data_IF_165258529731
#
_entry.id   IF_165258529731
#
_cell.length_a   1.000
_cell.length_b   1.000
_cell.length_c   1.000
_cell.angle_alpha   90.00
_cell.angle_beta   90.00
_cell.angle_gamma   90.00
#
_symmetry.space_group_name_H-M   'P 1'
#
loop_
_entity.id
_entity.type
_entity.pdbx_description
1 polymer ?
#
# COMPACT_ATOMS: atom_id res chain seq x y z
N UNK A 1 -9.87 -35.18 -1.47
CA UNK A 1 -10.17 -33.93 -2.11
C UNK A 1 -9.86 -33.15 -3.00
N UNK A 2 -10.47 -32.28 -3.87
CA UNK A 2 -10.25 -32.04 -5.48
C UNK A 2 -10.22 -30.24 -5.20
N UNK A 3 -9.46 -29.58 -5.33
CA UNK A 3 -9.10 -28.43 -6.06
C UNK A 3 -9.77 -27.68 -6.91
N UNK A 4 -10.51 -27.25 -7.70
CA UNK A 4 -11.32 -26.67 -8.69
C UNK A 4 -10.67 -25.42 -9.26
N UNK A 5 -10.03 -25.21 -10.28
CA UNK A 5 -9.13 -24.10 -11.27
C UNK A 5 -10.85 -23.27 -12.61
N UNK A 6 -10.13 -22.51 -12.92
CA UNK A 6 -11.24 -21.85 -13.80
C UNK A 6 -10.51 -22.50 -15.83
N UNK A 7 -11.03 -22.97 -16.46
CA UNK A 7 -11.19 -23.13 -17.82
C UNK A 7 -10.60 -21.84 -18.35
N UNK A 8 -10.18 -21.72 -19.61
CA UNK A 8 -9.13 -21.11 -20.67
C UNK A 8 -10.79 -19.60 -20.23
N UNK A 9 -11.63 -19.96 -21.05
CA UNK A 9 -12.96 -19.13 -21.06
C UNK A 9 -13.46 -18.87 -19.93
N UNK A 10 -13.55 -18.82 -18.44
CA UNK A 10 -13.99 -18.97 -17.52
C UNK A 10 -15.80 -19.01 -17.16
N UNK A 11 -15.66 -19.98 -18.44
CA UNK A 11 -16.92 -20.61 -18.24
C UNK A 11 -17.26 -21.78 -17.60
N UNK A 12 -16.33 -22.62 -17.30
CA UNK A 12 -16.68 -23.76 -16.66
C UNK A 12 -15.33 -23.78 -15.81
N UNK A 13 -15.02 -24.79 -14.59
CA UNK A 13 -13.97 -25.34 -13.89
C UNK A 13 -13.32 -26.50 -14.06
N UNK A 14 -12.45 -26.85 -13.82
CA UNK A 14 -11.71 -28.07 -13.73
C UNK A 14 -10.90 -28.68 -12.71
N UNK A 15 -11.00 -30.06 -12.41
CA UNK A 15 -10.67 -30.36 -11.00
C UNK A 15 -9.19 -31.26 -11.13
N UNK A 16 -8.28 -30.90 -10.11
CA UNK A 16 -7.53 -31.77 -9.64
C UNK A 16 -7.48 -32.33 -8.02
N UNK A 17 -6.46 -33.16 -7.85
CA UNK A 17 -5.74 -33.81 -7.01
C UNK A 17 -5.76 -32.86 -5.92
N UNK A 18 -6.23 -31.90 -4.69
CA UNK A 18 -5.71 -31.50 -3.50
C UNK A 18 -4.34 -31.43 -2.80
N UNK A 19 -3.85 -32.81 -3.19
CA UNK A 19 -2.60 -33.29 -2.88
C UNK A 19 -1.51 -32.78 -3.67
N UNK A 20 -1.74 -32.12 -5.00
CA UNK A 20 -0.45 -31.99 -5.82
C UNK A 20 -0.02 -30.62 -5.54
N UNK A 21 1.35 -30.38 -5.65
CA UNK A 21 2.22 -29.02 -5.56
C UNK A 21 1.81 -28.12 -6.67
N UNK A 22 1.51 -27.03 -5.99
CA UNK A 22 1.75 -25.88 -7.34
C UNK A 22 2.26 -26.14 -8.86
N UNK A 23 3.78 -26.54 -8.60
CA UNK A 23 4.49 -26.81 -9.28
C UNK A 23 4.09 -27.90 -10.28
N UNK A 24 3.59 -29.08 -9.52
CA UNK A 24 3.03 -30.11 -10.46
C UNK A 24 1.80 -29.71 -11.12
N UNK A 25 0.91 -28.70 -10.64
CA UNK A 25 -0.47 -28.09 -11.33
C UNK A 25 0.19 -27.18 -12.29
N UNK A 26 1.22 -26.67 -12.55
CA UNK A 26 1.88 -25.36 -13.22
C UNK A 26 2.00 -26.07 -14.64
N UNK A 27 2.18 -27.01 -15.10
CA UNK A 27 1.95 -27.57 -16.70
C UNK A 27 0.24 -27.83 -16.85
N UNK A 28 -0.22 -28.16 -16.13
CA UNK A 28 -1.72 -28.21 -16.53
C UNK A 28 -2.25 -26.89 -16.72
N UNK A 29 -1.93 -25.60 -16.12
CA UNK A 29 -2.54 -24.72 -16.18
C UNK A 29 -1.91 -24.03 -17.45
N UNK A 30 -0.35 -23.75 -17.81
CA UNK A 30 0.16 -23.48 -18.81
C UNK A 30 -0.82 -24.31 -19.88
N UNK A 31 -0.88 -25.87 -19.81
CA UNK A 31 -1.65 -26.35 -21.33
C UNK A 31 -3.13 -25.70 -21.28
N UNK A 32 -3.41 -25.65 -20.44
CA UNK A 32 -5.03 -24.84 -20.22
C UNK A 32 -5.29 -23.30 -20.70
N UNK A 33 -4.59 -22.29 -20.04
CA UNK A 33 -4.74 -20.98 -19.73
C UNK A 33 -4.04 -20.17 -21.09
N UNK A 34 -2.98 -20.72 -21.19
CA UNK A 34 -1.68 -20.33 -22.44
C UNK A 34 -2.38 -20.55 -24.40
N UNK A 35 -2.81 -19.31 -24.34
CA UNK A 35 -3.43 -19.99 -25.88
C UNK A 35 -1.80 -19.84 -27.19
N UNK A 36 -2.48 -20.68 -27.79
CA UNK A 36 -1.41 -20.51 -28.91
C UNK A 36 -1.52 -19.04 -29.47
N UNK A 37 -0.68 -18.67 -30.03
CA UNK A 37 0.38 -17.40 -30.28
C UNK A 37 0.87 -17.50 -31.76
N UNK A 38 0.08 -16.60 -32.99
CA UNK A 38 1.46 -16.59 -34.10
C UNK A 38 1.47 -15.33 -33.86
N UNK A 39 3.01 -15.76 -33.11
CA UNK A 39 4.44 -14.15 -32.42
C UNK A 39 4.26 -13.33 -33.59
N UNK A 40 3.97 -13.19 -34.57
CA UNK A 40 3.63 -11.87 -35.68
C UNK A 40 2.86 -11.11 -35.34
N UNK A 41 1.65 -11.43 -34.50
CA UNK A 41 0.33 -11.06 -34.35
C UNK A 41 0.66 -10.50 -32.83
N UNK A 42 1.90 -10.82 -32.03
CA UNK A 42 1.96 -10.32 -30.65
C UNK A 42 2.20 -8.39 -31.25
N UNK A 43 3.25 -9.14 -32.17
CA UNK A 43 3.86 -7.52 -32.41
C UNK A 43 5.43 -7.27 -31.60
N UNK A 44 6.17 -8.48 -31.16
CA UNK A 44 6.82 -8.52 -29.96
C UNK A 44 8.34 -9.69 -30.86
N UNK A 45 8.24 -10.30 -32.14
CA UNK A 45 8.69 -11.13 -32.61
C UNK A 45 10.03 -11.01 -33.05
N UNK A 46 10.18 -9.43 -33.26
CA UNK A 46 11.62 -9.24 -33.23
C UNK A 46 12.75 -8.94 -31.97
N UNK A 47 12.30 -9.28 -31.31
CA UNK A 47 13.29 -9.02 -30.18
C UNK A 47 12.32 -10.31 -28.45
N UNK A 48 10.99 -11.17 -29.06
CA UNK A 48 10.89 -11.86 -28.05
C UNK A 48 12.01 -13.15 -28.25
N UNK A 49 12.17 -13.52 -27.40
CA UNK A 49 13.54 -14.71 -27.01
C UNK A 49 12.78 -15.59 -26.72
N UNK A 50 11.36 -15.92 -26.69
CA UNK A 50 10.20 -17.29 -27.21
C UNK A 50 9.86 -17.55 -28.81
N UNK A 51 10.56 -16.77 -29.60
CA UNK A 51 9.83 -16.48 -30.69
C UNK A 51 10.59 -17.70 -31.85
N UNK A 52 9.50 -18.28 -32.76
CA UNK A 52 10.36 -19.34 -33.60
C UNK A 52 9.93 -19.39 -34.23
N UNK A 53 11.05 -19.22 -35.57
CA UNK A 53 10.10 -19.06 -36.81
C UNK A 53 10.56 -20.46 -37.87
N UNK A 54 9.21 -20.71 -38.95
CA UNK A 54 9.48 -22.06 -39.53
C UNK A 54 10.29 -22.32 -39.96
N UNK A 55 10.68 -23.44 -40.03
CA UNK A 55 12.10 -24.07 -40.46
C UNK A 55 11.64 -23.77 -41.99
N UNK A 56 11.25 -23.58 -43.19
CA UNK A 56 10.99 -23.37 -44.27
C UNK A 56 10.70 -21.88 -44.78
N UNK A 57 10.40 -21.19 -44.06
CA UNK A 57 9.45 -19.99 -44.20
C UNK A 57 10.02 -18.92 -43.52
N UNK A 58 10.94 -18.31 -43.73
CA UNK A 58 11.91 -17.32 -42.58
C UNK A 58 11.17 -16.34 -42.19
N UNK A 59 10.22 -15.62 -42.86
CA UNK A 59 9.01 -14.07 -42.74
C UNK A 59 8.05 -15.24 -41.94
N UNK A 60 7.92 -16.25 -41.96
CA UNK A 60 6.75 -16.98 -40.85
C UNK A 60 6.97 -17.48 -39.77
N UNK A 61 6.28 -17.25 -38.23
CA UNK A 61 5.86 -18.02 -37.13
C UNK A 61 5.06 -18.89 -36.94
N UNK A 62 5.93 -19.71 -36.03
CA UNK A 62 5.15 -21.16 -36.01
C UNK A 62 3.81 -20.08 -34.77
N UNK A 63 2.91 -21.01 -34.88
CA UNK A 63 1.94 -20.88 -33.64
C UNK A 63 2.13 -21.94 -32.67
N UNK A 64 2.65 -21.33 -31.55
CA UNK A 64 2.99 -21.95 -30.10
C UNK A 64 2.07 -20.94 -29.41
N UNK A 65 2.44 -21.68 -27.86
CA UNK A 65 2.05 -21.50 -26.89
C UNK A 65 2.96 -19.93 -25.95
N UNK A 66 2.56 -18.94 -26.04
CA UNK A 66 3.37 -17.77 -25.32
C UNK A 66 4.38 -18.01 -24.47
N UNK A 67 5.72 -18.25 -24.86
CA UNK A 67 6.56 -18.56 -23.68
C UNK A 67 6.71 -17.37 -22.78
N UNK A 68 6.46 -16.05 -22.61
CA UNK A 68 6.49 -15.15 -22.02
C UNK A 68 4.96 -15.69 -20.58
N UNK A 69 4.16 -16.28 -21.16
CA UNK A 69 2.80 -16.18 -19.84
C UNK A 69 3.13 -17.61 -19.38
N UNK A 70 3.73 -18.70 -20.21
CA UNK A 70 4.23 -20.16 -19.74
C UNK A 70 5.24 -19.82 -18.73
N UNK A 71 6.32 -18.68 -18.62
CA UNK A 71 7.14 -18.33 -17.84
C UNK A 71 6.67 -17.59 -16.71
N UNK A 72 5.78 -16.79 -16.67
CA UNK A 72 5.03 -16.36 -15.65
C UNK A 72 4.42 -17.40 -14.69
N UNK A 73 3.51 -17.73 -15.63
CA UNK A 73 2.99 -19.08 -14.83
C UNK A 73 3.86 -20.10 -13.94
N UNK A 74 5.12 -20.36 -14.42
CA UNK A 74 6.17 -21.23 -14.23
C UNK A 74 7.07 -20.37 -13.30
N UNK A 75 7.46 -19.30 -13.11
CA UNK A 75 7.91 -18.04 -12.14
C UNK A 75 6.80 -18.08 -11.03
N UNK A 76 5.61 -17.32 -10.73
CA UNK A 76 4.66 -17.59 -9.85
C UNK A 76 4.49 -18.83 -8.90
N UNK A 77 4.13 -20.19 -9.73
CA UNK A 77 4.55 -21.35 -9.43
C UNK A 77 5.45 -21.53 -8.26
N UNK A 78 6.83 -21.49 -8.81
CA UNK A 78 7.99 -21.79 -8.36
C UNK A 78 8.23 -21.12 -6.73
N UNK A 79 7.83 -19.31 -7.10
CA UNK A 79 7.99 -19.01 -5.96
C UNK A 79 6.74 -18.75 -4.58
N UNK A 80 5.21 -19.47 -5.38
CA UNK A 80 4.59 -19.30 -4.13
C UNK A 80 4.21 -20.95 -3.91
N UNK A 81 5.01 -21.86 -4.17
CA UNK A 81 4.76 -23.67 -4.13
C UNK A 81 4.48 -23.73 -2.58
N UNK A 82 5.61 -23.36 -1.93
CA UNK A 82 5.68 -23.57 -0.57
C UNK A 82 4.03 -23.15 0.86
N UNK A 83 3.88 -22.21 0.22
CA UNK A 83 3.22 -21.35 0.50
C UNK A 83 1.26 -21.64 0.57
N UNK A 84 1.42 -22.07 -0.68
CA UNK A 84 0.49 -22.58 -1.60
C UNK A 84 -0.05 -24.11 -0.98
N UNK A 85 1.21 -24.62 -0.73
CA UNK A 85 1.12 -26.22 -0.29
C UNK A 85 0.42 -26.02 1.55
N UNK A 86 0.48 -25.17 1.88
CA UNK A 86 -0.05 -24.90 3.58
C UNK A 86 -1.26 -24.51 3.49
N UNK A 87 -2.09 -24.09 1.93
CA UNK A 87 -3.31 -23.00 2.48
C UNK A 87 -4.78 -24.59 2.53
N UNK A 88 -5.37 -24.15 2.92
CA UNK A 88 -6.68 -24.99 2.93
C UNK A 88 -7.30 -25.40 1.93
N UNK A 89 -7.74 -26.59 1.44
CA UNK A 89 -8.38 -26.34 -0.20
C UNK A 89 -9.46 -25.39 -0.60
N UNK A 90 -9.96 -24.59 0.28
CA UNK A 90 -10.83 -23.14 -0.34
C UNK A 90 -9.95 -21.88 -0.73
N UNK A 91 -8.53 -22.25 -0.05
CA UNK A 91 -7.70 -21.15 -0.64
C UNK A 91 -7.22 -21.04 -1.51
N UNK A 92 -6.62 -22.73 -1.81
CA UNK A 92 -6.45 -23.29 -2.65
C UNK A 92 -6.55 -22.93 -3.95
N UNK A 93 -8.31 -23.23 -4.04
CA UNK A 93 -9.26 -22.84 -5.32
C UNK A 93 -8.75 -21.36 -5.93
N UNK A 94 -9.28 -20.45 -4.85
CA UNK A 94 -9.11 -19.07 -5.03
C UNK A 94 -7.60 -18.33 -4.85
N UNK A 95 -6.38 -19.39 -5.12
CA UNK A 95 -4.68 -18.41 -5.35
C UNK A 95 -4.93 -18.98 -6.72
N UNK A 96 -5.52 -20.28 -7.30
CA UNK A 96 -5.80 -20.64 -8.69
C UNK A 96 -6.52 -19.59 -9.12
N UNK A 97 -7.67 -18.99 -8.54
CA UNK A 97 -8.26 -17.80 -9.30
C UNK A 97 -7.57 -16.45 -9.26
N UNK A 98 -6.18 -16.58 -8.90
CA UNK A 98 -5.77 -15.67 -8.69
C UNK A 98 -4.93 -15.37 -9.84
N UNK A 99 -4.33 -16.73 -9.77
CA UNK A 99 -2.78 -16.89 -11.03
C UNK A 99 -3.91 -16.80 -12.35
N UNK A 100 -5.20 -17.21 -12.53
CA UNK A 100 -5.93 -17.20 -13.15
C UNK A 100 -6.25 -15.63 -13.96
N UNK A 101 -6.90 -15.16 -13.56
CA UNK A 101 -6.88 -13.49 -13.39
C UNK A 101 -5.47 -12.64 -13.86
N UNK A 102 -4.53 -13.20 -12.91
CA UNK A 102 -2.61 -12.73 -13.32
C UNK A 102 -2.38 -13.13 -14.68
N UNK A 103 -3.34 -14.39 -15.46
CA UNK A 103 -2.43 -14.94 -16.47
C UNK A 103 -3.15 -14.32 -17.55
N UNK A 104 -4.65 -13.85 -17.37
CA UNK A 104 -5.20 -13.34 -18.40
C UNK A 104 -4.79 -11.33 -18.55
N UNK A 105 -4.91 -11.07 -17.48
CA UNK A 105 -3.68 -10.14 -17.51
C UNK A 105 -2.64 -9.51 -18.15
N UNK A 106 -1.78 -11.32 -17.82
CA UNK A 106 -0.23 -10.73 -18.45
C UNK A 106 -0.84 -11.11 -20.25
N UNK A 107 -1.57 -11.76 -20.55
CA UNK A 107 -1.65 -12.29 -22.20
C UNK A 107 -2.59 -10.95 -22.67
N UNK A 108 -3.08 -9.96 -22.03
CA UNK A 108 -3.81 -8.72 -22.52
C UNK A 108 -3.30 -7.89 -22.47
N UNK A 109 -1.70 -7.85 -21.30
CA UNK A 109 -0.94 -6.48 -21.61
C UNK A 109 -0.09 -7.06 -22.35
N UNK A 110 0.49 -8.43 -22.73
CA UNK A 110 1.72 -8.44 -23.26
C UNK A 110 0.85 -8.23 -25.20
N UNK A 111 -0.14 -8.60 -25.47
CA UNK A 111 -0.70 -8.70 -26.80
C UNK A 111 -0.83 -6.93 -27.11
N UNK A 112 -1.94 -6.41 -25.98
CA UNK A 112 -1.69 -4.89 -26.05
C UNK A 112 -0.58 -3.67 -26.02
N UNK A 113 0.47 -4.03 -25.32
CA UNK A 113 1.58 -3.64 -25.64
C UNK A 113 2.40 -3.33 -26.76
N UNK A 114 2.41 -4.59 -27.48
CA UNK A 114 3.15 -5.53 -28.52
C UNK A 114 2.16 -4.79 -29.81
N UNK A 115 1.12 -4.75 -29.84
CA UNK A 115 0.05 -4.15 -31.08
C UNK A 115 0.55 -2.60 -31.35
N UNK A 116 0.85 -2.45 -30.33
CA UNK A 116 1.15 -0.91 -30.84
C UNK A 116 2.10 -0.39 -30.76
N UNK A 117 3.68 -1.19 -30.70
CA UNK A 117 4.67 -0.97 -30.28
C UNK A 117 5.71 -0.66 -31.82
N UNK A 118 4.73 -1.37 -32.92
CA UNK A 118 5.01 -1.29 -33.70
C UNK A 118 4.53 0.04 -34.65
N UNK A 119 5.02 0.93 -35.17
CA UNK A 119 4.14 1.78 -36.01
C UNK A 119 3.62 1.02 -37.31
N UNK A 120 2.23 1.84 -37.61
CA UNK A 120 1.35 1.30 -38.77
C UNK A 120 0.69 -0.72 -38.52
N UNK A 121 1.16 -1.02 -37.54
CA UNK A 121 1.17 -2.38 -37.22
C UNK A 121 -0.54 -2.78 -36.87
N UNK A 122 -1.40 -1.53 -36.10
CA UNK A 122 -2.87 -1.82 -35.91
C UNK A 122 -3.38 -1.48 -37.55
N UNK A 123 -3.22 0.15 -38.07
CA UNK A 123 -3.81 0.30 -39.09
C UNK A 123 -3.43 -0.86 -40.01
N UNK A 124 -2.45 -1.62 -40.53
CA UNK A 124 -1.97 -2.53 -41.55
C UNK A 124 -2.51 -3.98 -41.32
N UNK A 125 -2.99 -4.40 -39.91
CA UNK A 125 -3.43 -5.52 -39.93
C UNK A 125 -5.20 -5.53 -39.70
N UNK A 126 -5.84 -3.89 -38.78
CA UNK A 126 -6.84 -4.49 -39.02
C UNK A 126 -7.76 -2.74 -38.81
N UNK A 127 -8.80 -2.69 -39.63
CA UNK A 127 -10.16 -1.56 -39.68
C UNK A 127 -9.44 -0.52 -38.62
N UNK A 128 -9.75 0.86 -39.27
CA UNK A 128 -9.64 1.70 -37.99
C UNK A 128 -10.88 1.71 -36.50
N UNK A 129 -11.82 1.17 -37.01
CA UNK A 129 -12.66 1.01 -35.80
C UNK A 129 -11.94 -0.39 -35.14
N UNK A 130 -11.82 -1.53 -35.46
CA UNK A 130 -11.38 -2.69 -34.90
C UNK A 130 -10.07 -2.12 -34.27
N UNK A 131 -9.01 -1.18 -34.92
CA UNK A 131 -7.80 -0.21 -34.08
C UNK A 131 -8.44 0.32 -32.88
N UNK A 132 -9.30 1.30 -33.31
CA UNK A 132 -10.03 2.19 -31.86
C UNK A 132 -10.51 1.11 -31.01
N UNK A 133 -11.52 0.03 -31.04
CA UNK A 133 -11.48 -0.70 -30.02
C UNK A 133 -10.59 -1.62 -29.43
N UNK A 134 -9.13 -1.93 -29.68
CA UNK A 134 -8.55 -2.47 -29.43
C UNK A 134 -7.65 -0.92 -28.28
N UNK A 135 -8.11 -0.38 -28.03
CA UNK A 135 -8.11 1.02 -27.08
C UNK A 135 -8.54 0.45 -25.49
N UNK A 136 -9.94 -0.20 -26.52
CA UNK A 136 -10.92 -0.30 -24.71
C UNK A 136 -10.29 -1.60 -24.21
N UNK A 137 -9.40 -2.57 -24.98
CA UNK A 137 -8.81 -3.78 -23.97
C UNK A 137 -8.07 -3.18 -23.19
N UNK A 138 -7.94 -2.17 -22.87
CA UNK A 138 -6.86 -1.68 -21.51
C UNK A 138 -8.22 -1.66 -19.89
N UNK A 139 -9.23 -1.42 -20.87
CA UNK A 139 -10.39 -1.79 -19.50
C UNK A 139 -10.58 -3.10 -19.09
N UNK A 140 -10.44 -4.35 -19.87
CA UNK A 140 -10.68 -5.65 -19.75
C UNK A 140 -9.09 -5.96 -19.22
N UNK A 141 -7.81 -5.50 -19.37
CA UNK A 141 -6.61 -5.76 -18.88
C UNK A 141 -7.01 -4.80 -17.63
N UNK A 142 -7.11 -3.73 -17.46
CA UNK A 142 -7.12 -3.41 -15.65
C UNK A 142 -8.37 -4.24 -14.73
N UNK A 143 -9.26 -5.21 -15.45
CA UNK A 143 -10.14 -5.50 -15.22
C UNK A 143 -9.84 -7.03 -14.45
N UNK A 144 -9.03 -7.57 -15.44
CA UNK A 144 -8.27 -8.84 -14.74
C UNK A 144 -7.45 -8.67 -13.58
N UNK A 145 -7.16 -7.54 -13.78
CA UNK A 145 -5.80 -7.21 -12.59
C UNK A 145 -6.95 -7.10 -11.21
N UNK A 146 -7.68 -5.84 -11.43
CA UNK A 146 -8.44 -5.74 -10.18
C UNK A 146 -9.19 -7.02 -9.33
N UNK A 147 -9.97 -7.67 -10.31
CA UNK A 147 -9.97 -9.26 -10.18
C UNK A 147 -8.74 -10.12 -9.40
N UNK A 148 -7.94 -10.00 -9.86
CA UNK A 148 -6.88 -11.06 -8.69
C UNK A 148 -6.30 -10.14 -7.65
N UNK A 149 -6.38 -8.81 -7.91
CA UNK A 149 -6.22 -7.95 -6.51
C UNK A 149 -7.27 -8.22 -5.22
N UNK A 150 -8.43 -8.34 -5.79
CA UNK A 150 -10.06 -8.45 -5.03
C UNK A 150 -9.68 -10.03 -3.78
N UNK A 151 -9.03 -10.93 -4.77
CA UNK A 151 -9.12 -12.20 -4.20
C UNK A 151 -7.74 -12.51 -3.47
N UNK A 152 -6.69 -11.71 -3.81
CA UNK A 152 -5.05 -11.84 -2.90
C UNK A 152 -5.91 -11.38 -1.66
N UNK A 153 -6.31 -10.61 -1.75
CA UNK A 153 -6.99 -9.88 0.24
C UNK A 153 -7.57 -11.34 1.18
N UNK A 154 -7.78 -12.34 0.41
CA UNK A 154 -8.59 -13.00 1.18
C UNK A 154 -7.34 -14.44 1.53
N UNK A 155 -5.90 -14.35 1.24
CA UNK A 155 -4.80 -15.40 0.96
C UNK A 155 -3.62 -14.27 1.55
N UNK A 156 -3.67 -15.05 2.29
CA UNK A 156 -2.41 -14.47 4.24
C UNK A 156 -1.22 -13.71 3.60
N UNK A 157 -0.68 -14.62 2.37
CA UNK A 157 0.72 -14.63 1.98
C UNK A 157 0.62 -13.35 1.32
N UNK A 158 -0.34 -13.32 0.39
CA UNK A 158 -0.32 -12.71 -0.99
C UNK A 158 -1.06 -11.36 -0.68
N UNK A 159 -1.93 -11.03 0.92
CA UNK A 159 -2.20 -9.60 0.97
C UNK A 159 -0.89 -8.67 1.32
N UNK A 160 -0.79 -8.05 0.29
CA UNK A 160 0.58 -7.16 0.45
C UNK A 160 0.06 -6.37 1.44
N UNK A 161 0.06 -6.39 2.69
CA UNK A 161 -0.45 -5.85 3.49
C UNK A 161 -0.04 -3.72 3.87
N UNK A 162 -0.08 -2.86 2.84
CA UNK A 162 -0.33 -1.65 2.78
C UNK A 162 -0.58 -1.05 4.13
N UNK A 163 -0.09 -0.57 5.28
CA UNK A 163 -0.51 0.38 6.29
C UNK A 163 -1.31 1.43 5.57
N UNK A 164 -2.69 1.50 6.34
CA UNK A 164 -2.95 2.90 6.63
C UNK A 164 -2.71 3.15 7.70
N UNK A 165 -2.18 4.39 7.79
CA UNK A 165 -2.63 5.26 9.62
C UNK A 165 -3.40 6.49 9.18
N UNK A 166 -4.84 6.09 10.11
CA UNK A 166 -5.44 7.48 10.26
C UNK A 166 -4.86 8.13 11.84
N UNK A 167 -4.98 9.48 11.36
CA UNK A 167 -4.40 9.89 11.56
C UNK A 167 -5.50 11.46 12.33
N UNK A 168 -5.48 12.35 13.69
CA UNK A 168 -6.39 13.18 14.13
C UNK A 168 -6.49 14.27 13.10
N UNK A 169 -5.41 15.01 12.72
CA UNK A 169 -5.78 15.98 12.36
C UNK A 169 -4.29 16.31 11.13
N UNK A 170 -4.66 16.95 10.11
CA UNK A 170 -3.62 17.87 9.02
C UNK A 170 -2.11 17.69 9.53
N UNK A 171 -2.17 18.03 10.57
CA UNK A 171 -0.34 18.26 11.14
C UNK A 171 0.11 16.90 10.86
N UNK A 172 -0.23 15.81 11.70
CA UNK A 172 0.15 14.68 11.79
C UNK A 172 0.22 13.99 10.20
N UNK A 173 -1.17 14.38 9.46
CA UNK A 173 -0.86 13.66 8.22
C UNK A 173 0.83 14.22 7.35
N UNK A 174 0.71 15.84 7.44
CA UNK A 174 1.89 16.37 6.93
C UNK A 174 3.43 15.75 7.31
N UNK A 175 3.47 15.63 9.01
CA UNK A 175 4.63 14.95 9.54
C UNK A 175 4.85 14.17 8.43
N UNK A 176 4.02 12.93 8.26
CA UNK A 176 4.29 11.43 7.99
C UNK A 176 4.81 11.78 6.72
N UNK A 177 3.91 12.49 6.24
CA UNK A 177 4.33 12.46 4.27
C UNK A 177 5.64 13.24 3.94
N UNK A 178 5.89 14.24 5.17
CA UNK A 178 7.15 14.50 5.23
C UNK A 178 8.56 13.99 5.49
N UNK A 179 8.11 13.04 6.56
CA UNK A 179 8.85 11.80 6.79
C UNK A 179 9.35 10.98 5.47
N UNK A 180 8.05 10.50 5.32
CA UNK A 180 8.26 9.34 4.15
C UNK A 180 9.08 10.10 2.83
N UNK A 181 8.70 11.78 2.37
CA UNK A 181 9.83 11.71 1.43
C UNK A 181 11.40 11.70 1.88
N UNK A 182 11.87 11.49 3.15
CA UNK A 182 13.45 11.47 3.61
C UNK A 182 13.83 10.28 3.68
N UNK A 183 12.52 9.24 4.15
CA UNK A 183 12.83 7.82 4.87
C UNK A 183 12.84 6.75 3.48
N UNK A 184 13.78 6.34 3.23
CA UNK A 184 13.80 5.82 1.94
C UNK A 184 13.41 4.19 1.72
N UNK A 185 13.23 3.51 3.06
CA UNK A 185 12.22 2.03 3.36
C UNK A 185 11.53 1.84 4.33
N UNK A 186 11.46 2.32 5.24
CA UNK A 186 10.97 1.95 6.42
C UNK A 186 9.12 2.37 6.35
N UNK A 187 8.83 3.63 5.99
CA UNK A 187 7.66 3.87 5.62
C UNK A 187 6.95 4.24 4.36
N UNK A 188 7.79 3.37 3.29
CA UNK A 188 7.56 3.17 1.41
C UNK A 188 5.89 2.46 1.85
N UNK A 189 5.72 1.55 2.41
CA UNK A 189 4.07 0.98 2.51
C UNK A 189 3.27 1.64 3.16
N UNK A 190 3.40 2.60 3.88
CA UNK A 190 2.54 3.39 4.72
C UNK A 190 1.80 4.74 3.82
N UNK A 191 0.04 4.18 3.68
CA UNK A 191 -0.50 5.47 3.52
C UNK A 191 -1.15 6.17 4.63
N UNK A 192 -1.26 7.53 4.96
CA UNK A 192 -1.71 7.91 5.69
C UNK A 192 -2.78 9.15 5.43
N UNK A 193 -4.06 9.22 6.40
CA UNK A 193 -4.89 9.94 5.84
C UNK A 193 -5.53 10.49 6.85
N UNK A 194 -6.06 12.00 7.23
CA UNK A 194 -6.44 12.27 8.35
C UNK A 194 -8.36 12.12 8.58
N UNK A 195 -8.70 11.73 9.50
CA UNK A 195 -10.42 11.50 9.78
C UNK A 195 -10.85 12.60 9.96
N UNK A 196 -10.26 14.04 10.65
CA UNK A 196 -10.65 14.98 11.16
C UNK A 196 -11.04 15.14 12.68
N UNK A 197 -10.40 16.11 13.53
CA UNK A 197 -10.52 15.95 14.90
C UNK A 197 -11.84 16.61 15.05
N UNK A 198 -12.49 17.55 14.62
CA UNK A 198 -14.18 18.45 15.00
C UNK A 198 -14.98 17.65 14.63
N UNK A 199 -15.72 16.53 15.00
CA UNK A 199 -17.31 16.30 15.28
C UNK A 199 -17.68 15.59 15.95
N UNK A 200 -18.78 15.38 16.47
CA UNK A 200 -19.40 14.06 17.14
C UNK A 200 -19.74 12.95 16.11
N UNK A 201 -19.19 12.98 14.56
CA UNK A 201 -19.33 12.33 13.83
C UNK A 201 -18.21 11.44 13.33
N UNK A 202 -16.56 11.47 14.14
CA UNK A 202 -15.43 11.21 14.19
C UNK A 202 -15.31 9.86 13.98
N UNK A 203 -16.07 9.01 15.39
CA UNK A 203 -16.47 7.37 15.06
C UNK A 203 -17.00 7.07 13.71
N UNK A 204 -17.95 6.95 13.37
CA UNK A 204 -18.41 6.45 12.01
C UNK A 204 -17.98 6.82 10.83
N UNK A 205 -16.91 8.19 10.41
CA UNK A 205 -15.97 8.52 10.04
C UNK A 205 -15.17 7.11 9.91
N UNK A 206 -14.34 6.96 10.78
CA UNK A 206 -12.91 6.23 11.68
C UNK A 206 -13.87 5.06 11.28
N UNK A 207 -15.03 4.61 11.59
CA UNK A 207 -15.32 3.35 10.87
C UNK A 207 -15.65 2.81 9.51
N UNK A 208 -16.12 4.06 9.00
CA UNK A 208 -15.73 3.70 7.76
C UNK A 208 -14.60 3.73 6.58
N UNK A 209 -13.22 4.52 6.82
CA UNK A 209 -12.60 4.81 6.75
C UNK A 209 -11.77 3.36 6.70
N UNK A 210 -11.95 2.90 8.00
CA UNK A 210 -11.31 1.70 8.23
C UNK A 210 -11.61 0.69 7.74
N UNK A 211 -13.14 -0.02 7.16
CA UNK A 211 -13.81 -0.82 6.77
C UNK A 211 -13.97 -0.45 4.97
N UNK A 212 -13.29 0.55 4.63
CA UNK A 212 -12.88 1.16 3.30
C UNK A 212 -11.78 0.56 3.10
N UNK A 213 -10.84 0.82 3.94
CA UNK A 213 -9.20 0.28 3.31
C UNK A 213 -9.15 -0.94 4.15
N UNK A 214 -9.45 -1.79 4.90
CA UNK A 214 -9.67 -2.82 4.81
C UNK A 214 -10.05 -4.14 3.38
N UNK A 215 -11.30 -3.58 3.49
CA UNK A 215 -11.70 -4.15 1.95
C UNK A 215 -11.36 -3.69 0.85
N UNK A 216 -9.60 -3.14 0.89
CA UNK A 216 -8.61 -2.75 -0.17
C UNK A 216 -7.34 -3.48 0.26
N UNK A 217 -7.29 -4.25 1.33
CA UNK A 217 -6.03 -5.40 1.80
C UNK A 217 -4.99 -4.64 2.57
N UNK A 218 -5.16 -3.34 3.42
CA UNK A 218 -4.80 -2.67 4.22
C UNK A 218 -4.74 -2.77 5.79
N UNK A 219 -3.76 -2.92 6.18
CA UNK A 219 -3.52 -3.05 7.54
C UNK A 219 -3.85 -1.38 8.43
N UNK A 220 -4.76 -1.87 8.77
CA UNK A 220 -5.49 -0.04 9.52
C UNK A 220 -4.62 0.59 10.97
N UNK A 221 -3.83 0.89 11.29
CA UNK A 221 -3.54 1.25 12.59
C UNK A 221 -4.45 2.62 12.45
N UNK A 222 -3.74 3.18 13.93
CA UNK A 222 -4.84 5.07 13.50
C UNK A 222 -3.91 5.48 15.46
N UNK A 223 -3.79 7.03 14.92
CA UNK A 223 -3.35 7.80 15.92
C UNK A 223 -4.46 8.38 16.77
N UNK A 224 -4.53 9.11 17.33
CA UNK A 224 -5.52 9.26 18.78
C UNK A 224 -4.79 10.56 19.90
N UNK A 225 -5.18 11.21 20.20
CA UNK A 225 -5.19 12.73 20.81
C UNK A 225 -5.65 12.13 22.28
N UNK A 226 -5.33 12.23 23.35
CA UNK A 226 -5.89 11.61 24.87
C UNK A 226 -6.03 13.31 25.93
N UNK A 227 -5.72 14.35 25.66
CA UNK A 227 -5.76 15.67 26.18
C UNK A 227 -5.31 15.17 27.66
N UNK A 228 -4.40 15.08 28.14
CA UNK A 228 -3.73 15.01 29.13
C UNK A 228 -4.33 14.27 30.53
N UNK A 229 -4.98 12.94 29.72
CA UNK A 229 -5.69 12.16 30.78
C UNK A 229 -5.09 10.96 31.02
N UNK A 230 -4.17 10.43 31.58
CA UNK A 230 -3.68 9.05 31.40
C UNK A 230 -4.57 7.46 31.83
N UNK A 231 -5.43 8.35 32.49
CA UNK A 231 -6.53 6.84 32.86
C UNK A 231 -7.02 6.58 31.93
N UNK A 232 -7.37 7.58 30.87
CA UNK A 232 -7.80 7.14 29.76
C UNK A 232 -7.42 6.27 29.03
N UNK A 233 -5.83 5.92 29.01
CA UNK A 233 -4.93 4.88 28.59
C UNK A 233 -5.15 3.75 29.14
N UNK A 234 -5.23 3.23 30.34
CA UNK A 234 -4.95 2.19 31.19
C UNK A 234 -6.60 1.28 31.44
N UNK A 235 -7.67 1.86 30.85
CA UNK A 235 -9.26 1.25 31.14
C UNK A 235 -9.95 1.93 30.00
N UNK A 236 -10.31 0.82 28.94
CA UNK A 236 -10.99 0.99 27.91
C UNK A 236 -11.48 2.21 27.34
N UNK A 237 -11.32 3.14 27.53
CA UNK A 237 -12.11 4.66 27.37
C UNK A 237 -11.45 5.53 26.37
N UNK A 238 -10.46 4.92 25.40
CA UNK A 238 -11.16 5.64 24.47
C UNK A 238 -12.34 5.76 23.76
N UNK A 239 -13.08 6.13 24.60
CA UNK A 239 -14.45 5.75 24.89
C UNK A 239 -15.41 5.47 23.37
N UNK A 240 -14.84 6.05 22.07
CA UNK A 240 -15.54 5.98 20.88
C UNK A 240 -14.97 4.77 20.17
N UNK A 241 -13.04 4.51 20.51
CA UNK A 241 -12.54 3.19 20.20
C UNK A 241 -13.15 1.90 20.28
N UNK A 242 -13.37 1.92 21.49
CA UNK A 242 -14.39 0.58 22.05
C UNK A 242 -14.71 -0.42 21.36
N UNK A 243 -16.04 0.14 20.79
CA UNK A 243 -16.63 -0.46 19.82
C UNK A 243 -15.97 -1.27 18.60
N UNK A 244 -15.09 -0.23 17.98
CA UNK A 244 -13.92 -0.81 17.27
C UNK A 244 -13.38 -1.89 17.29
N UNK A 245 -12.64 -2.16 18.59
CA UNK A 245 -11.67 -3.08 19.04
C UNK A 245 -12.80 -4.12 19.60
N UNK A 246 -13.89 -3.99 20.11
CA UNK A 246 -14.87 -5.17 20.40
C UNK A 246 -15.18 -6.02 19.07
N UNK A 247 -15.60 -4.81 17.86
CA UNK A 247 -15.80 -5.65 16.92
C UNK A 247 -14.88 -6.51 15.83
N UNK A 248 -13.28 -6.32 16.47
CA UNK A 248 -12.04 -6.56 15.69
C UNK A 248 -11.58 -6.11 14.44
N UNK A 249 -12.28 -4.66 15.03
CA UNK A 249 -11.55 -3.84 13.72
C UNK A 249 -10.14 -3.15 14.25
N UNK A 250 -9.89 -2.81 14.92
CA UNK A 250 -8.82 -2.44 15.35
C UNK A 250 -7.97 -3.86 16.68
N UNK A 251 -6.41 -3.95 16.98
CA UNK A 251 -6.27 -4.77 18.11
C UNK A 251 -5.74 -3.74 18.77
N UNK A 252 -5.43 -3.87 19.95
CA UNK A 252 -4.78 -2.89 21.46
C UNK A 252 -3.33 -2.14 20.05
N UNK A 253 -2.53 -3.00 19.91
CA UNK A 253 -1.20 -3.10 19.23
C UNK A 253 -1.29 -1.54 18.10
N UNK A 254 -2.39 -1.55 17.59
CA UNK A 254 -2.76 -0.81 16.39
C UNK A 254 -3.37 0.56 16.47
N UNK A 255 -3.02 1.07 17.84
CA UNK A 255 -3.34 2.46 18.68
C UNK A 255 -2.34 3.13 19.03
N UNK A 256 -1.91 4.07 18.29
CA UNK A 256 -0.85 5.32 19.34
C UNK A 256 -1.82 6.32 19.89
N UNK A 257 -1.25 6.84 21.22
CA UNK A 257 -2.15 7.30 22.05
C UNK A 257 -1.26 8.65 21.63
N UNK A 258 -1.20 9.87 21.53
CA UNK A 258 -0.64 11.14 21.97
C UNK A 258 -1.42 11.27 23.42
N UNK A 259 -0.26 12.28 24.03
CA UNK A 259 -0.61 12.61 25.42
C UNK A 259 -1.47 13.94 25.46
N UNK A 260 -1.24 14.45 24.63
CA UNK A 260 -1.81 15.77 23.70
C UNK A 260 -1.63 15.80 22.66
N UNK A 261 -1.95 17.45 21.58
CA UNK A 261 -1.44 17.37 20.86
C UNK A 261 -0.23 16.96 19.89
N UNK A 262 0.01 17.00 18.46
CA UNK A 262 0.97 16.48 18.08
C UNK A 262 2.11 17.38 18.64
N UNK A 263 2.17 18.97 18.64
CA UNK A 263 3.36 19.88 19.23
C UNK A 263 3.82 19.64 20.37
N UNK A 264 2.92 19.13 21.40
CA UNK A 264 3.40 18.67 22.13
C UNK A 264 4.55 18.18 22.94
N UNK A 265 4.28 16.88 21.57
CA UNK A 265 5.38 15.62 21.53
C UNK A 265 6.81 16.30 21.27
N UNK A 266 6.87 17.21 20.18
CA UNK A 266 8.32 17.82 19.99
C UNK A 266 9.36 18.17 20.00
N UNK A 267 10.16 17.66 20.49
CA UNK A 267 11.16 17.71 21.36
C UNK A 267 12.08 19.51 21.44
N UNK A 268 12.29 19.82 22.60
CA UNK A 268 11.99 21.41 22.73
C UNK A 268 13.12 21.79 22.02
N UNK A 269 14.52 20.95 21.72
CA UNK A 269 15.97 21.86 20.72
C UNK A 269 15.11 21.32 19.21
N UNK A 270 13.97 20.83 18.82
CA UNK A 270 13.85 20.92 16.96
C UNK A 270 12.86 21.90 16.74
N UNK A 271 12.09 22.12 18.22
CA UNK A 271 11.22 23.37 18.30
C UNK A 271 12.20 24.90 18.05
N UNK A 272 13.05 24.71 19.32
CA UNK A 272 13.67 25.91 18.91
C UNK A 272 14.18 26.08 17.64
N UNK A 273 14.84 25.19 17.26
CA UNK A 273 15.35 25.59 15.66
C UNK A 273 14.68 25.61 14.88
N UNK A 274 13.53 25.29 14.93
CA UNK A 274 12.32 25.26 14.07
C UNK A 274 12.01 26.85 13.94
N UNK A 275 11.76 27.28 14.82
CA UNK A 275 11.33 28.39 15.21
C UNK A 275 12.24 29.88 15.03
N UNK A 276 13.58 29.31 15.25
CA UNK A 276 14.42 30.40 14.82
C UNK A 276 14.59 30.24 13.52
N UNK A 277 14.66 29.53 12.32
CA UNK A 277 14.47 29.16 11.18
C UNK A 277 13.44 30.13 10.35
N UNK A 278 11.97 29.75 11.09
CA UNK A 278 11.12 30.70 10.76
C UNK A 278 11.16 32.53 11.29
N UNK A 279 12.63 32.58 11.57
CA UNK A 279 12.55 33.98 11.88
C UNK A 279 12.47 34.59 13.27
N UNK A 280 12.18 34.02 14.42
CA UNK A 280 12.01 34.06 15.89
C UNK A 280 13.48 34.18 16.46
N UNK A 281 13.18 35.39 17.37
CA UNK A 281 14.26 35.71 17.98
C UNK A 281 15.20 35.09 19.15
N UNK A 282 15.88 34.64 19.23
CA UNK A 282 16.63 33.05 20.03
C UNK A 282 16.35 33.80 21.28
N UNK A 283 16.83 34.13 22.10
CA UNK A 283 16.86 34.75 23.46
C UNK A 283 15.24 34.67 23.79
N UNK A 284 13.46 35.31 22.77
CA UNK A 284 12.67 35.26 22.92
C UNK A 284 12.11 33.62 23.00
N UNK A 285 12.41 32.76 22.23
CA UNK A 285 12.48 31.38 21.95
C UNK A 285 12.84 30.84 23.27
N UNK A 286 13.66 30.88 23.06
CA UNK A 286 14.30 30.27 24.68
C UNK A 286 13.73 30.28 25.98
N UNK A 287 13.12 31.64 25.96
CA UNK A 287 12.48 31.82 27.06
C UNK A 287 11.08 31.17 27.18
N UNK A 288 10.44 31.42 26.16
CA UNK A 288 9.30 30.86 25.68
C UNK A 288 9.18 28.86 26.19
N UNK A 289 10.00 28.61 25.49
CA UNK A 289 10.42 27.54 25.75
C UNK A 289 10.41 26.68 27.76
N UNK A 290 11.54 27.54 27.98
CA UNK A 290 11.65 27.29 29.47
C UNK A 290 11.04 28.04 30.30
N UNK A 291 10.49 29.09 30.49
CA UNK A 291 9.96 29.72 31.19
C UNK A 291 8.60 30.67 30.52
N UNK A 292 7.42 30.07 29.86
CA UNK A 292 5.85 30.54 29.73
C UNK A 292 5.44 31.39 30.25
N UNK A 293 5.01 32.53 29.69
CA UNK A 293 4.50 33.57 30.23
C UNK A 293 2.77 33.62 29.39
N UNK A 294 2.69 32.30 29.34
CA UNK A 294 1.04 32.60 28.41
C UNK A 294 0.64 31.55 29.54
N UNK A 295 -0.80 31.07 30.30
CA UNK A 295 -1.42 30.36 30.58
C UNK A 295 -2.15 29.72 30.08
N UNK A 296 -1.93 28.91 28.53
CA UNK A 296 -2.90 28.98 27.89
C UNK A 296 -2.75 27.15 27.37
N UNK A 297 -3.58 26.26 27.65
CA UNK A 297 -3.85 25.04 27.48
C UNK A 297 -2.98 24.06 26.65
N UNK A 298 -2.57 24.86 25.34
CA UNK A 298 -1.84 23.85 24.00
C UNK A 298 -0.35 24.71 23.81
N UNK A 299 0.51 24.31 23.63
CA UNK A 299 2.10 24.83 23.37
C UNK A 299 1.87 25.49 22.20
N UNK A 300 1.09 25.20 21.61
CA UNK A 300 0.97 26.09 19.94
C UNK A 300 0.27 27.67 20.38
N UNK A 301 -0.82 27.23 21.57
CA UNK A 301 -1.15 28.52 21.77
C UNK A 301 -0.50 29.01 22.86
N UNK A 302 0.25 28.56 23.70
CA UNK A 302 1.06 29.34 24.48
C UNK A 302 2.05 30.14 23.72
N UNK A 303 2.77 29.52 22.74
CA UNK A 303 3.81 30.12 21.86
C UNK A 303 3.84 31.24 21.26
N UNK A 304 2.18 31.28 20.50
CA UNK A 304 1.77 31.72 19.81
C UNK A 304 1.53 33.19 20.18
N UNK A 305 1.02 33.25 21.62
CA UNK A 305 0.90 34.47 22.94
C UNK A 305 2.32 35.00 23.44
N UNK A 306 3.45 34.14 23.24
CA UNK A 306 4.70 34.42 23.70
C UNK A 306 5.65 35.01 22.33
N UNK A 307 5.57 34.48 21.40
CA UNK A 307 6.17 35.12 20.16
C UNK A 307 5.67 35.73 19.55
N UNK A 308 4.35 36.04 19.38
CA UNK A 308 3.48 36.76 18.38
C UNK A 308 3.28 35.23 16.81
N UNK A 309 2.81 35.79 16.07
CA UNK A 309 2.56 35.38 14.75
C UNK A 309 3.52 34.10 14.78
N UNK A 310 3.14 32.96 14.94
CA UNK A 310 3.82 31.41 14.63
C UNK A 310 3.79 31.49 13.12
N UNK A 311 4.21 30.36 12.70
CA UNK A 311 4.29 29.36 11.68
C UNK A 311 3.05 28.50 11.54
N UNK A 312 2.68 28.23 10.68
CA UNK A 312 1.02 27.38 10.73
C UNK A 312 1.29 26.24 11.25
N UNK A 313 0.52 25.41 11.49
CA UNK A 313 0.99 24.33 12.84
C UNK A 313 1.49 22.83 12.01
N UNK A 314 0.60 23.41 9.95
CA UNK A 314 1.05 22.27 9.08
C UNK A 314 2.57 22.66 8.54
N UNK A 315 3.38 24.03 8.98
CA UNK A 315 4.55 24.53 8.22
C UNK A 315 5.39 24.02 9.69
N UNK A 316 4.50 24.39 10.42
CA UNK A 316 5.95 23.63 11.69
C UNK A 316 5.92 22.32 12.10
N UNK A 317 4.97 21.32 11.52
CA UNK A 317 5.58 19.83 11.14
C UNK A 317 6.32 19.35 10.13
N UNK A 318 6.26 20.14 8.98
CA UNK A 318 7.61 19.87 8.27
C UNK A 318 8.92 20.10 8.56
N UNK A 319 8.91 21.26 8.88
CA UNK A 319 10.19 21.77 9.46
C UNK A 319 10.60 20.77 10.51
N UNK A 320 9.46 20.38 11.81
CA UNK A 320 10.21 19.62 12.51
C UNK A 320 10.71 17.91 11.75
N UNK A 321 9.63 17.53 10.49
CA UNK A 321 10.26 16.10 10.34
C UNK A 321 11.15 16.57 9.40
N UNK A 322 11.75 17.47 8.90
CA UNK A 322 12.66 17.93 8.40
C UNK A 322 14.01 17.86 8.98
N UNK A 323 14.27 18.09 10.55
CA UNK A 323 14.80 18.22 11.49
C UNK A 323 14.93 16.53 11.99
N UNK A 324 13.95 16.25 12.31
CA UNK A 324 14.04 14.46 12.40
C UNK A 324 14.15 13.66 11.55
N UNK A 325 14.64 14.22 10.03
CA UNK A 325 15.11 13.18 9.18
C UNK A 325 16.74 13.95 9.04
N UNK A 326 17.19 15.00 9.48
CA UNK A 326 18.19 15.78 9.26
C UNK A 326 19.30 15.21 10.16
N UNK A 327 18.79 15.04 11.39
CA UNK A 327 19.55 14.50 12.31
C UNK A 327 19.23 13.10 12.79
N UNK A 328 18.61 12.05 12.04
CA UNK A 328 18.83 10.76 12.33
C UNK A 328 18.49 10.57 13.71
N UNK A 329 16.87 10.99 14.16
CA UNK A 329 16.59 11.32 15.42
C UNK A 329 16.08 9.53 16.33
N UNK A 330 15.57 8.87 15.33
CA UNK A 330 14.98 7.94 15.49
C UNK A 330 16.06 6.88 15.40
N UNK A 331 17.29 6.83 15.33
CA UNK A 331 18.39 6.39 15.99
C UNK A 331 19.31 6.45 17.14
N UNK A 332 19.13 8.22 17.44
CA UNK A 332 19.20 8.50 18.31
C UNK A 332 18.91 8.00 19.86
N UNK A 333 19.80 7.49 21.00
CA UNK A 333 19.44 7.25 22.43
C UNK A 333 19.23 7.81 23.31
N UNK A 334 19.31 8.69 22.63
CA UNK A 334 19.02 10.08 23.89
C UNK A 334 17.28 10.91 23.51
N UNK A 335 16.81 10.35 22.31
CA UNK A 335 15.50 10.31 22.36
C UNK A 335 14.52 9.47 22.07
N UNK A 336 14.84 7.90 22.52
CA UNK A 336 14.42 6.92 22.65
C UNK A 336 12.98 6.79 23.33
N UNK A 337 12.63 7.98 24.30
CA UNK A 337 11.38 7.86 25.40
C UNK A 337 10.41 9.02 24.92
N UNK A 338 10.95 9.40 23.70
CA UNK A 338 10.46 10.95 23.09
C UNK A 338 9.43 10.40 22.51
N UNK A 339 7.93 11.39 22.56
CA UNK A 339 6.46 10.80 22.07
C UNK A 339 6.45 10.73 20.70
N UNK A 340 7.13 11.61 20.01
CA UNK A 340 7.53 12.19 18.83
C UNK A 340 7.91 11.04 17.98
N UNK A 341 8.98 10.45 18.80
CA UNK A 341 9.95 9.54 18.24
C UNK A 341 9.31 7.88 18.42
N UNK A 342 8.46 7.96 19.76
CA UNK A 342 7.51 6.67 19.70
C UNK A 342 6.79 6.56 18.83
N UNK A 343 6.30 7.41 17.98
CA UNK A 343 5.27 7.84 16.98
C UNK A 343 5.92 7.25 15.80
N UNK A 344 7.22 7.54 15.60
CA UNK A 344 7.57 7.20 14.39
C UNK A 344 8.12 5.71 14.63
N UNK A 345 8.81 5.20 15.58
CA UNK A 345 8.70 4.01 15.97
C UNK A 345 7.90 3.06 15.95
N UNK A 346 6.09 3.45 16.02
CA UNK A 346 5.05 2.33 16.12
C UNK A 346 5.11 2.60 14.83
N UNK A 347 5.11 3.44 13.90
CA UNK A 347 4.44 3.07 12.47
C UNK A 347 5.81 2.06 11.36
N UNK A 348 7.22 2.05 12.04
CA UNK A 348 7.72 2.10 11.25
C UNK A 348 7.92 0.24 11.84
N UNK A 349 7.65 -0.23 13.19
CA UNK A 349 7.45 -1.35 13.65
C UNK A 349 6.26 -2.09 12.40
N UNK A 350 5.34 -1.56 12.16
CA UNK A 350 3.91 -2.18 11.78
C UNK A 350 4.41 -2.28 10.46
N UNK A 351 5.52 -0.86 9.73
CA UNK A 351 5.55 -1.32 8.64
C UNK A 351 7.00 -2.73 7.81
N UNK A 352 7.56 -2.93 9.17
CA UNK A 352 8.78 -4.04 8.91
C UNK A 352 7.55 -5.51 9.25
N UNK A 353 6.87 -5.68 10.06
CA UNK A 353 6.28 -6.86 10.21
C UNK A 353 5.04 -7.28 8.80
N UNK A 354 5.22 -6.54 7.82
CA UNK A 354 4.47 -6.53 6.75
C UNK A 354 5.27 -6.45 5.03
#
# INVERSE_FOLDING_TARGET
MEVSYKSFDDLSRKYIDAEKTLNDIAPLLIDEWVPYFDCIKCGRNDYCKYTKKRLFYPDLFEEVKCGVVSSFITGISSLSNDDYNKLSTGHKEKFLDVLYYLTQYCIDSESFIGSFQIANFIPDLYDGTIGANLIGMVSETRGNLDKACSIMQEIDFLSSKRIMLLVEGESELEFVKRLKAHSSFHLDKVEVKSYGGESSKKYSVIRLLMNEFKSKGYKVIIQVDVDGNPNKLNEMNLWGMKDHVSNNLLEKNDIFAFSYDLEEAYPKELLYESLIEFGHNEDKVRKALTNPQSTKNTLYKRLNEDLGRLPSKLELAKSIADLVSSYDLVFDKNFKGNELIRFYEFISNHSMKI
#
